data_IF_078236072091
#
_entry.id   IF_078236072091
#
_cell.length_a   1.000
_cell.length_b   1.000
_cell.length_c   1.000
_cell.angle_alpha   90.00
_cell.angle_beta   90.00
_cell.angle_gamma   90.00
#
_symmetry.space_group_name_H-M   'P 1'
#
loop_
_entity.id
_entity.type
_entity.pdbx_description
1 polymer ?
#
# COMPACT_ATOMS: atom_id res chain seq x y z
N UNK A 1 -13.83 -2.45 3.64
CA UNK A 1 -13.36 -3.06 4.22
C UNK A 1 -14.62 -3.19 5.73
N UNK A 2 -13.78 -2.00 6.02
CA UNK A 2 -14.99 -1.67 8.08
C UNK A 2 -16.82 -1.95 7.35
N UNK A 3 -16.84 -0.73 6.39
CA UNK A 3 -18.04 -0.07 6.17
C UNK A 3 -18.75 -1.55 5.89
N UNK A 4 -18.33 -2.07 4.79
CA UNK A 4 -18.92 -3.37 3.89
C UNK A 4 -19.25 -4.75 5.68
N UNK A 5 -18.43 -4.77 6.44
CA UNK A 5 -18.17 -5.47 8.08
C UNK A 5 -19.18 -5.11 9.26
N UNK A 6 -19.95 -3.65 8.80
CA UNK A 6 -21.23 -3.38 9.57
C UNK A 6 -19.75 -2.32 10.84
N UNK A 7 -18.93 -2.11 10.77
CA UNK A 7 -17.70 -1.50 11.62
C UNK A 7 -17.18 0.39 11.21
N UNK A 8 -17.35 0.90 11.95
CA UNK A 8 -16.79 2.15 12.22
C UNK A 8 -14.97 2.33 12.72
N UNK A 9 -14.28 2.71 11.54
CA UNK A 9 -12.69 2.76 12.05
C UNK A 9 -13.02 4.44 13.20
N UNK A 10 -12.55 4.28 14.28
CA UNK A 10 -12.33 5.39 15.43
C UNK A 10 -10.91 6.27 15.34
N UNK A 11 -9.82 5.11 15.85
CA UNK A 11 -8.50 5.87 15.78
C UNK A 11 -7.80 5.18 14.79
N UNK A 12 -7.04 5.46 14.77
CA UNK A 12 -5.71 4.83 14.34
C UNK A 12 -4.51 4.66 15.93
N UNK A 13 -4.72 3.30 15.94
CA UNK A 13 -3.78 2.66 16.83
C UNK A 13 -2.25 2.88 17.11
N UNK A 14 -1.94 2.36 15.56
CA UNK A 14 -0.03 2.40 15.28
C UNK A 14 -0.09 2.66 13.86
N UNK A 15 0.59 3.18 13.69
CA UNK A 15 1.47 3.11 12.50
C UNK A 15 3.04 2.64 12.42
N UNK A 16 3.15 1.78 11.62
CA UNK A 16 4.33 1.13 10.80
C UNK A 16 4.80 0.90 9.88
N UNK A 17 5.82 1.85 9.66
CA UNK A 17 6.15 2.07 8.25
C UNK A 17 7.29 0.69 8.57
N UNK A 18 7.43 -0.44 7.36
CA UNK A 18 8.06 -1.27 7.08
C UNK A 18 9.69 -0.48 6.45
N UNK A 19 11.01 -0.85 6.87
CA UNK A 19 12.12 -0.15 6.81
C UNK A 19 12.08 -0.48 4.82
N UNK A 20 12.93 0.31 4.66
CA UNK A 20 12.55 0.45 2.69
C UNK A 20 13.19 -0.87 2.48
N UNK A 21 12.72 -1.79 1.67
CA UNK A 21 12.67 -3.23 1.48
C UNK A 21 13.67 -2.58 0.15
N UNK A 22 15.24 -2.46 0.06
CA UNK A 22 16.25 -2.09 -0.87
C UNK A 22 16.39 -2.41 -2.33
N UNK A 23 16.28 -2.23 -3.13
CA UNK A 23 16.22 -1.81 -4.90
C UNK A 23 15.63 -3.52 -4.91
N UNK A 24 14.31 -3.44 -5.14
CA UNK A 24 13.70 -4.55 -5.86
C UNK A 24 14.35 -4.47 -7.31
N UNK A 25 15.00 -5.62 -7.75
CA UNK A 25 14.99 -5.65 -8.66
C UNK A 25 13.83 -5.85 -9.74
N UNK A 26 13.83 -5.43 -11.18
CA UNK A 26 12.30 -5.24 -11.49
C UNK A 26 12.16 -6.51 -11.65
N UNK A 27 11.19 -7.19 -10.92
CA UNK A 27 10.43 -8.37 -11.60
C UNK A 27 9.80 -8.01 -12.74
N UNK A 28 9.73 -8.57 -14.00
CA UNK A 28 8.62 -8.27 -15.00
C UNK A 28 7.15 -8.48 -14.46
N UNK A 29 6.73 -7.83 -14.11
CA UNK A 29 4.91 -8.01 -13.22
C UNK A 29 3.70 -7.84 -14.84
N UNK A 30 3.76 -8.94 -15.74
CA UNK A 30 2.96 -8.71 -16.30
C UNK A 30 1.66 -8.77 -15.72
N UNK A 31 1.32 -7.41 -15.46
CA UNK A 31 -0.22 -7.62 -15.01
C UNK A 31 -0.52 -6.65 -14.85
N UNK A 32 -1.98 -5.90 -15.67
CA UNK A 32 -2.96 -5.30 -15.78
C UNK A 32 -2.65 -4.00 -14.49
N UNK A 33 -2.31 -3.25 -14.99
CA UNK A 33 -1.51 -1.66 -14.42
C UNK A 33 -2.72 -0.92 -14.55
N UNK A 34 -2.83 -0.05 -13.39
CA UNK A 34 -4.16 0.64 -12.96
C UNK A 34 -4.45 1.67 -13.86
N UNK A 35 -5.59 1.91 -14.36
CA UNK A 35 -6.33 2.26 -15.29
C UNK A 35 -5.77 3.93 -16.16
N UNK A 36 -4.70 4.51 -14.77
CA UNK A 36 -3.98 6.09 -15.45
C UNK A 36 -2.60 6.13 -14.97
N UNK A 37 -1.71 4.88 -15.21
CA UNK A 37 -0.91 4.86 -14.65
C UNK A 37 0.60 5.26 -16.08
N UNK A 38 1.59 6.05 -15.80
CA UNK A 38 2.36 6.74 -17.33
C UNK A 38 4.12 5.60 -17.01
N UNK A 39 4.03 4.91 -18.50
CA UNK A 39 4.98 4.08 -18.46
C UNK A 39 6.38 4.71 -17.66
N UNK A 40 7.08 3.43 -17.32
CA UNK A 40 8.83 3.98 -16.34
C UNK A 40 9.73 3.62 -17.44
N UNK A 41 10.81 4.27 -17.38
CA UNK A 41 11.84 3.48 -18.82
C UNK A 41 12.69 3.20 -18.20
N UNK A 42 14.07 2.57 -18.54
CA UNK A 42 15.00 1.85 -18.50
C UNK A 42 16.03 3.00 -17.90
N UNK A 43 16.03 3.09 -16.48
CA UNK A 43 17.16 3.82 -15.56
C UNK A 43 16.28 5.07 -14.63
N UNK A 44 15.29 4.81 -14.38
CA UNK A 44 14.29 5.50 -13.39
C UNK A 44 14.48 4.76 -12.49
N UNK A 45 14.50 5.12 -11.54
CA UNK A 45 14.88 5.17 -9.73
C UNK A 45 13.17 4.41 -9.41
N UNK A 46 12.82 3.27 -9.29
CA UNK A 46 11.27 3.19 -8.57
C UNK A 46 11.94 2.70 -7.44
N UNK A 47 11.06 3.88 -5.90
CA UNK A 47 10.99 3.48 -4.77
C UNK A 47 9.54 2.88 -4.53
N UNK A 48 9.30 1.59 -3.49
CA UNK A 48 8.32 1.63 -2.99
C UNK A 48 8.22 1.46 -1.37
N UNK A 49 7.27 1.93 -0.92
CA UNK A 49 7.16 2.08 0.19
C UNK A 49 5.78 1.28 1.12
N UNK A 50 5.90 0.36 2.36
CA UNK A 50 5.05 -0.30 2.74
C UNK A 50 4.91 -0.02 3.86
N UNK A 51 3.53 0.25 4.42
CA UNK A 51 3.29 0.61 5.59
C UNK A 51 1.93 0.18 6.22
N UNK A 52 2.45 -0.54 7.27
CA UNK A 52 0.94 -0.97 7.92
C UNK A 52 0.27 0.32 9.11
N UNK A 53 -0.73 -0.20 8.70
CA UNK A 53 -1.99 0.79 9.71
C UNK A 53 -3.33 -0.15 10.67
N UNK A 54 -2.59 -0.10 11.90
CA UNK A 54 -3.87 -0.59 12.97
C UNK A 54 -4.69 0.47 13.47
N UNK A 55 -6.61 0.10 12.94
CA UNK A 55 -7.09 1.00 13.59
C UNK A 55 -7.80 0.36 14.74
N UNK A 56 -8.29 1.35 15.50
CA UNK A 56 -9.44 0.74 16.54
C UNK A 56 -10.72 0.90 15.51
N UNK A 57 -11.73 -0.23 15.83
CA UNK A 57 -13.25 -0.17 15.37
C UNK A 57 -13.74 -0.41 16.66
N UNK A 58 -15.36 -0.20 16.15
CA UNK A 58 -16.64 0.12 16.71
C UNK A 58 -17.81 -0.90 16.34
N UNK A 59 -18.44 -1.47 16.31
CA UNK A 59 -19.70 -1.95 15.84
C UNK A 59 -20.46 -0.67 15.60
N UNK A 60 -21.39 -0.64 14.82
CA UNK A 60 -22.49 0.30 13.90
C UNK A 60 -23.65 0.55 14.61
#
# INVERSE_FOLDING_TARGET
>A
LADAAGLRLVRIRRISPQPDMGPVAAAPMMMKADARAVPIQAGETTARAQITIVYDAEPR
#
